data_IF_339123069406
#
_entry.id   IF_339123069406
#
_cell.length_a   1.000
_cell.length_b   1.000
_cell.length_c   1.000
_cell.angle_alpha   90.00
_cell.angle_beta   90.00
_cell.angle_gamma   90.00
#
_symmetry.space_group_name_H-M   'P 1'
#
loop_
_entity.id
_entity.type
_entity.pdbx_description
1 polymer ?
#
# COMPACT_ATOMS: atom_id res chain seq x y z
N UNK A 1 75.92 -1.07 10.01
CA UNK A 1 74.95 -0.66 9.56
C UNK A 1 73.49 -1.12 8.26
N UNK A 2 74.34 -2.19 8.04
CA UNK A 2 73.79 -3.37 7.01
C UNK A 2 72.32 -4.13 7.59
N UNK A 3 72.55 -4.51 9.54
CA UNK A 3 71.43 -5.13 10.45
C UNK A 3 70.10 -3.96 10.28
N UNK A 4 70.27 -2.71 10.25
CA UNK A 4 68.71 -2.06 10.53
C UNK A 4 68.24 -1.95 9.25
N UNK A 5 68.84 -1.96 7.66
CA UNK A 5 68.84 -2.21 6.20
C UNK A 5 67.83 -3.75 6.19
N UNK A 6 68.40 -4.75 6.39
CA UNK A 6 67.48 -5.70 6.41
C UNK A 6 65.92 -6.09 7.48
N UNK A 7 66.07 -5.71 8.91
CA UNK A 7 64.66 -4.96 9.69
C UNK A 7 63.70 -3.93 8.97
N UNK A 8 63.90 -3.49 8.30
CA UNK A 8 63.33 -2.43 7.22
C UNK A 8 62.63 -3.16 6.37
N UNK A 9 63.21 -3.74 5.24
CA UNK A 9 63.10 -4.73 4.51
C UNK A 9 61.90 -5.90 4.89
N UNK A 10 62.27 -6.60 5.74
CA UNK A 10 61.65 -7.18 6.36
C UNK A 10 60.14 -6.91 7.29
N UNK A 11 60.18 -5.46 7.28
CA UNK A 11 59.03 -4.75 8.06
C UNK A 11 58.12 -4.10 6.35
N UNK A 12 58.64 -3.79 5.45
CA UNK A 12 58.35 -3.35 4.19
C UNK A 12 57.31 -4.67 4.15
N UNK A 13 57.71 -6.07 4.26
CA UNK A 13 57.29 -6.92 3.47
C UNK A 13 56.30 -7.36 4.21
N UNK A 14 55.90 -7.12 5.42
CA UNK A 14 54.87 -7.42 6.38
C UNK A 14 53.91 -6.50 6.06
N UNK A 15 54.15 -5.46 5.93
CA UNK A 15 53.37 -4.54 5.60
C UNK A 15 52.36 -4.43 4.51
N UNK A 16 53.19 -5.32 3.15
CA UNK A 16 52.64 -5.45 1.95
C UNK A 16 51.80 -6.40 2.12
N UNK A 17 51.98 -7.82 2.57
CA UNK A 17 51.37 -8.90 2.81
C UNK A 17 49.91 -8.41 3.62
N UNK A 18 50.05 -7.44 4.80
CA UNK A 18 48.63 -6.73 5.62
C UNK A 18 48.43 -6.45 4.59
N UNK A 19 48.46 -5.32 3.79
CA UNK A 19 47.49 -4.53 2.95
C UNK A 19 47.57 -5.14 1.81
N UNK A 20 47.46 -6.43 1.05
CA UNK A 20 47.28 -7.42 -0.07
C UNK A 20 46.07 -7.93 0.66
N UNK A 21 46.28 -8.40 1.72
CA UNK A 21 45.12 -9.16 2.33
C UNK A 21 43.93 -8.86 3.00
N UNK A 22 44.08 -6.92 3.29
CA UNK A 22 43.52 -6.32 3.06
C UNK A 22 42.43 -5.91 2.30
N UNK A 23 42.98 -6.02 0.73
CA UNK A 23 42.49 -5.64 -0.39
C UNK A 23 41.54 -6.69 -0.91
N UNK A 24 42.39 -8.06 -0.32
CA UNK A 24 41.79 -9.09 -0.97
C UNK A 24 40.40 -9.59 -0.06
N UNK A 25 40.17 -8.46 1.10
CA UNK A 25 39.27 -8.43 1.59
C UNK A 25 38.18 -7.52 1.05
N UNK A 26 38.22 -7.30 -0.08
CA UNK A 26 36.81 -6.69 -1.29
C UNK A 26 36.07 -8.09 -0.72
N UNK A 27 34.91 -8.43 0.64
CA UNK A 27 34.05 -9.08 0.55
C UNK A 27 33.41 -9.10 -0.26
N UNK A 28 33.51 -10.07 -1.34
CA UNK A 28 32.23 -11.08 -2.25
C UNK A 28 30.97 -10.78 -1.38
N UNK A 29 30.42 -10.25 -0.88
CA UNK A 29 29.46 -10.08 -0.88
C UNK A 29 28.93 -9.35 -1.92
N UNK A 30 28.19 -10.37 -3.19
CA UNK A 30 27.13 -10.37 -4.15
C UNK A 30 26.75 -9.00 -3.82
N UNK A 31 26.83 -7.87 -4.52
CA UNK A 31 26.26 -6.82 -5.14
C UNK A 31 24.81 -7.75 -5.96
N UNK A 32 24.41 -8.33 -5.74
CA UNK A 32 23.30 -8.86 -6.24
C UNK A 32 22.53 -8.14 -5.71
N UNK A 33 21.52 -7.15 -6.71
CA UNK A 33 20.66 -6.46 -6.68
C UNK A 33 19.44 -7.69 -6.12
N UNK A 34 19.21 -7.22 -4.90
CA UNK A 34 18.72 -8.34 -4.15
C UNK A 34 17.29 -7.37 -4.61
N UNK A 35 16.31 -8.56 -5.71
CA UNK A 35 14.61 -8.39 -6.30
C UNK A 35 14.08 -7.56 -5.16
N UNK A 36 13.25 -7.14 -5.00
CA UNK A 36 12.58 -6.21 -4.00
C UNK A 36 11.39 -7.45 -4.28
N UNK A 37 11.38 -8.05 -2.72
CA UNK A 37 9.69 -9.16 -2.87
C UNK A 37 8.92 -8.69 -3.81
N UNK A 38 8.60 -9.45 -4.95
CA UNK A 38 7.79 -9.11 -5.37
C UNK A 38 6.28 -8.66 -4.81
N UNK A 39 5.36 -7.85 -4.90
CA UNK A 39 4.87 -7.07 -4.17
C UNK A 39 3.28 -8.40 -4.21
N UNK A 40 3.58 -9.15 -3.26
CA UNK A 40 1.90 -9.66 -3.22
C UNK A 40 1.03 -9.26 -4.02
N UNK A 41 0.54 -10.05 -5.43
CA UNK A 41 -0.89 -9.89 -5.60
C UNK A 41 -1.59 -9.23 -5.08
N UNK A 42 -2.37 -8.16 -4.93
CA UNK A 42 -3.69 -7.68 -4.48
C UNK A 42 -4.80 -8.33 -4.83
N UNK A 43 -5.67 -8.89 -4.07
CA UNK A 43 -6.67 -9.83 -3.99
C UNK A 43 -7.65 -9.30 -4.11
N UNK A 44 -8.48 -9.49 -5.49
CA UNK A 44 -9.93 -8.63 -5.63
C UNK A 44 -11.05 -9.66 -4.25
N UNK A 45 -11.87 -9.12 -4.68
CA UNK A 45 -13.07 -9.41 -3.41
C UNK A 45 -13.98 -9.71 -4.17
N UNK A 46 -14.98 -11.20 -3.88
CA UNK A 46 -15.87 -11.66 -4.53
C UNK A 46 -17.16 -11.34 -3.51
N UNK A 47 -18.09 -10.98 -4.50
CA UNK A 47 -19.48 -10.79 -3.99
C UNK A 47 -20.55 -11.77 -4.34
N UNK A 48 -20.95 -12.85 -4.33
CA UNK A 48 -21.66 -13.80 -4.94
C UNK A 48 -20.93 -13.86 -6.45
N UNK A 49 -21.71 -13.44 -7.61
CA UNK A 49 -21.32 -13.73 -8.86
C UNK A 49 -20.49 -12.56 -9.15
N UNK A 50 -20.43 -11.08 -7.93
CA UNK A 50 -19.98 -9.76 -8.32
C UNK A 50 -18.28 -9.66 -7.91
N UNK A 51 -17.18 -9.75 -8.98
CA UNK A 51 -15.92 -9.33 -8.67
C UNK A 51 -16.06 -7.61 -8.42
N UNK A 52 -15.32 -7.51 -7.51
CA UNK A 52 -14.58 -5.91 -7.09
C UNK A 52 -12.97 -6.16 -7.28
N UNK A 53 -12.51 -5.22 -7.71
CA UNK A 53 -10.96 -4.79 -8.10
C UNK A 53 -10.39 -4.69 -6.67
N UNK A 54 -9.62 -4.72 -6.16
CA UNK A 54 -8.48 -4.49 -5.15
C UNK A 54 -8.62 -3.10 -5.23
N UNK A 55 -8.82 -1.80 -4.05
CA UNK A 55 -8.72 -0.55 -4.01
C UNK A 55 -10.39 0.03 -4.60
N UNK A 56 -10.97 -0.89 -5.10
CA UNK A 56 -12.43 -0.34 -6.09
C UNK A 56 -13.28 -0.28 -5.41
N UNK A 57 -14.59 0.79 -4.88
CA UNK A 57 -16.20 0.23 -4.84
C UNK A 57 -16.63 0.31 -5.72
N UNK A 58 -17.94 -0.64 -5.05
CA UNK A 58 -19.51 -0.79 -6.20
C UNK A 58 -20.40 -0.71 -5.17
N UNK A 59 -21.88 -0.26 -6.23
CA UNK A 59 -22.95 -0.12 -5.68
C UNK A 59 -23.46 -1.17 -5.01
N UNK A 60 -23.85 -1.53 -3.80
CA UNK A 60 -24.86 -3.09 -3.42
C UNK A 60 -26.04 -2.93 -4.01
N UNK A 61 -26.73 -2.13 -4.74
CA UNK A 61 -28.16 -1.83 -5.98
C UNK A 61 -29.35 -2.69 -4.77
N UNK A 62 -28.52 -1.82 -3.22
CA UNK A 62 -29.93 -2.49 -2.49
C UNK A 62 -30.63 -1.46 -1.91
N UNK A 63 -31.73 -1.20 -1.38
CA UNK A 63 -32.66 0.15 -0.83
C UNK A 63 -32.11 0.52 0.76
N UNK A 64 -31.51 -0.12 0.90
CA UNK A 64 -30.72 0.33 2.39
C UNK A 64 -29.77 1.66 1.76
N UNK A 65 -29.38 1.95 0.48
CA UNK A 65 -28.40 2.55 -0.03
C UNK A 65 -26.72 2.86 0.84
N UNK A 66 -26.23 1.99 0.34
CA UNK A 66 -25.05 1.41 0.36
C UNK A 66 -23.62 1.15 -0.37
N UNK A 67 -22.31 1.25 -0.79
CA UNK A 67 -21.65 0.58 -1.37
C UNK A 67 -20.50 -0.33 -0.34
N UNK A 68 -20.18 -1.40 -1.64
CA UNK A 68 -18.71 -2.00 -1.01
C UNK A 68 -17.67 -0.99 -1.16
N UNK A 69 -16.02 -1.25 -0.32
CA UNK A 69 -15.00 -1.14 -0.66
C UNK A 69 -14.49 -2.63 -0.55
N UNK A 70 -13.14 -3.12 -1.56
CA UNK A 70 -12.35 -4.28 -2.13
C UNK A 70 -11.22 -3.92 -1.11
N UNK A 71 -10.82 -4.15 -0.07
CA UNK A 71 -9.43 -4.38 0.15
C UNK A 71 -9.04 -5.83 0.62
N UNK A 72 -7.99 -5.64 -0.43
CA UNK A 72 -7.13 -7.56 -0.10
C UNK A 72 -7.63 -8.59 0.25
N UNK A 73 -8.74 -8.94 -0.98
CA UNK A 73 -10.28 -10.21 -0.83
C UNK A 73 -10.66 -9.75 0.51
N UNK A 74 -11.03 -8.75 1.45
CA UNK A 74 -11.99 -8.53 2.51
C UNK A 74 -12.97 -7.59 1.70
N UNK A 75 -14.12 -7.56 2.19
CA UNK A 75 -14.93 -6.52 1.61
C UNK A 75 -14.88 -5.48 2.76
N UNK A 76 -15.44 -4.39 2.65
CA UNK A 76 -16.11 -3.37 3.95
C UNK A 76 -17.11 -2.83 3.22
N UNK A 77 -18.19 -2.63 3.91
CA UNK A 77 -19.51 -2.06 3.64
C UNK A 77 -19.26 -0.26 4.09
N UNK A 78 -19.78 0.45 2.84
CA UNK A 78 -19.37 1.57 2.64
C UNK A 78 -21.33 2.57 2.86
N UNK A 79 -21.37 3.18 4.56
CA UNK A 79 -22.38 3.53 4.48
C UNK A 79 -22.97 4.96 4.50
N UNK A 80 -24.20 5.53 3.87
CA UNK A 80 -24.46 7.21 3.69
C UNK A 80 -24.09 7.62 5.14
N UNK A 81 -23.13 8.33 5.36
CA UNK A 81 -22.88 9.06 6.44
C UNK A 81 -23.77 10.34 6.78
N UNK A 82 -24.80 10.86 5.58
CA UNK A 82 -25.38 11.99 5.56
C UNK A 82 -26.67 11.77 6.53
N UNK A 83 -26.98 12.43 7.49
CA UNK A 83 -27.89 12.84 8.38
C UNK A 83 -29.01 13.34 7.59
N UNK A 84 -30.31 12.80 7.43
CA UNK A 84 -31.35 13.46 7.61
C UNK A 84 -31.76 14.75 7.94
N UNK A 85 -32.12 16.05 6.99
CA UNK A 85 -32.09 17.49 7.06
C UNK A 85 -33.02 17.70 8.07
N UNK A 86 -33.46 18.58 8.91
CA UNK A 86 -34.89 18.98 9.28
C UNK A 86 -35.66 19.66 8.37
N UNK A 87 -37.12 18.88 8.47
CA UNK A 87 -38.36 19.25 7.94
C UNK A 87 -39.24 20.33 8.17
N UNK A 88 -39.55 21.17 7.74
CA UNK A 88 -40.44 22.47 7.64
C UNK A 88 -41.53 22.52 7.23
N UNK A 89 -42.67 23.34 7.95
CA UNK A 89 -44.11 23.17 6.99
C UNK A 89 -44.21 23.66 5.43
N UNK A 90 -43.06 24.05 5.15
CA UNK A 90 -43.23 24.24 3.51
C UNK A 90 -42.29 22.77 3.09
N UNK A 91 -41.17 22.16 3.24
CA UNK A 91 -39.96 21.53 2.82
C UNK A 91 -39.87 20.08 3.31
N UNK A 92 -40.59 19.01 2.56
CA UNK A 92 -39.78 17.70 3.19
C UNK A 92 -38.42 17.19 2.20
N UNK A 93 -37.93 16.13 3.13
CA UNK A 93 -36.34 15.52 2.39
C UNK A 93 -36.61 14.11 2.15
N UNK A 94 -36.63 13.73 0.80
CA UNK A 94 -35.85 12.33 0.44
C UNK A 94 -34.81 11.90 -0.27
N UNK A 95 -34.81 10.26 0.00
CA UNK A 95 -33.20 10.36 -0.69
C UNK A 95 -33.79 10.19 -2.11
N UNK A 96 -32.21 10.68 -2.51
CA UNK A 96 -32.81 10.03 -4.44
C UNK A 96 -32.38 9.15 -4.71
N UNK A 97 -33.29 8.62 -5.39
CA UNK A 97 -33.68 6.79 -6.15
C UNK A 97 -32.28 6.22 -7.46
N UNK A 98 -31.64 6.76 -7.20
CA UNK A 98 -30.15 6.63 -8.08
C UNK A 98 -29.10 5.37 -7.01
N UNK A 99 -28.10 4.90 -7.76
CA UNK A 99 -27.73 3.91 -7.28
C UNK A 99 -26.00 4.79 -5.76
N UNK A 100 -25.85 4.21 -5.10
CA UNK A 100 -24.73 4.14 -4.14
C UNK A 100 -23.91 4.96 -5.00
N UNK A 101 -23.19 6.06 -4.93
CA UNK A 101 -23.32 6.92 -3.80
C UNK A 101 -24.32 8.01 -3.90
N UNK A 102 -25.20 8.42 -5.08
CA UNK A 102 -26.14 9.37 -5.02
C UNK A 102 -27.08 9.04 -4.41
N UNK A 103 -27.54 7.91 -4.04
CA UNK A 103 -28.69 8.10 -2.88
C UNK A 103 -28.17 8.41 -1.60
N UNK A 104 -27.25 8.91 -1.45
CA UNK A 104 -26.74 9.24 -0.05
C UNK A 104 -27.36 11.08 0.44
N UNK A 105 -27.97 11.55 -0.99
CA UNK A 105 -27.94 12.89 -0.50
C UNK A 105 -29.49 12.87 -1.18
N UNK A 106 -29.79 14.01 -0.32
CA UNK A 106 -31.16 14.56 0.37
C UNK A 106 -31.38 15.36 -0.98
N UNK A 107 -32.92 15.24 -1.08
CA UNK A 107 -33.62 16.08 -2.01
C UNK A 107 -34.82 16.57 -1.26
N UNK A 108 -34.85 18.16 -1.48
CA UNK A 108 -35.87 18.68 -1.10
C UNK A 108 -37.04 19.02 -1.72
N UNK A 109 -38.34 18.31 -1.38
CA UNK A 109 -39.23 18.59 -1.84
C UNK A 109 -40.23 19.52 -1.31
N UNK A 110 -41.44 20.05 -2.46
CA UNK A 110 -43.06 20.36 -1.37
C UNK A 110 -43.82 19.31 -0.76
N UNK A 111 -44.05 20.10 0.70
CA UNK A 111 -44.70 19.31 1.40
C UNK A 111 -46.31 18.93 1.28
#
# INVERSE_FOLDING_TARGET
MATKMHLYIVLVFILCDISMELQAKNDGRDCKVRKAPRPKKYVDCQLGETTIQHGRTRAANSSACFGYYCWNGTVTPLECRTSIPRSTAEYKYKRQQDPWPLCCYWVRTCA
#
